data_IF_008147601636
#
_entry.id   IF_008147601636
#
_cell.length_a   1.000
_cell.length_b   1.000
_cell.length_c   1.000
_cell.angle_alpha   90.00
_cell.angle_beta   90.00
_cell.angle_gamma   90.00
#
_symmetry.space_group_name_H-M   'P 1'
#
loop_
_entity.id
_entity.type
_entity.pdbx_description
1 polymer ?
#
# COMPACT_ATOMS: atom_id res chain seq x y z
N UNK A 1 -14.91 12.41 1.61
CA UNK A 1 -13.26 12.06 1.39
C UNK A 1 -12.15 11.86 2.72
N UNK A 2 -11.49 10.75 2.58
CA UNK A 2 -11.27 10.63 4.20
C UNK A 2 -10.05 9.58 3.65
N UNK A 3 -8.49 10.01 4.51
CA UNK A 3 -7.42 9.79 4.18
C UNK A 3 -7.03 9.46 5.79
N UNK A 4 -5.70 8.68 5.46
CA UNK A 4 -5.13 8.18 6.45
C UNK A 4 -3.59 8.86 6.78
N UNK A 5 -3.36 10.04 6.10
CA UNK A 5 -2.51 11.25 6.56
C UNK A 5 -3.32 12.48 5.65
N UNK A 6 -3.85 13.12 6.87
CA UNK A 6 -4.54 14.29 6.37
C UNK A 6 -3.37 15.31 6.13
N UNK A 7 -2.05 15.54 6.48
CA UNK A 7 -1.18 16.55 6.57
C UNK A 7 -0.76 16.80 4.92
N UNK A 8 -0.20 15.23 4.38
CA UNK A 8 0.52 15.12 3.15
C UNK A 8 -0.51 13.93 2.38
N UNK A 9 -1.40 14.29 1.55
CA UNK A 9 -3.02 13.09 1.69
C UNK A 9 -2.65 12.76 0.22
N UNK A 10 -2.32 11.26 -0.05
CA UNK A 10 -2.15 10.89 -1.11
C UNK A 10 -3.00 11.83 -2.49
N UNK A 11 -2.01 12.01 -3.31
CA UNK A 11 -3.01 12.01 -4.68
C UNK A 11 -3.20 11.60 -5.59
N UNK A 12 -4.75 11.60 -6.41
CA UNK A 12 -4.58 11.48 -7.39
C UNK A 12 -4.05 11.58 -8.51
N UNK A 13 -3.30 10.87 -9.42
CA UNK A 13 -2.23 11.07 -10.59
C UNK A 13 -2.86 10.60 -11.73
N UNK A 14 -3.44 9.06 -12.28
CA UNK A 14 -4.08 8.76 -13.05
C UNK A 14 -5.87 8.86 -13.03
N UNK A 15 -6.70 8.82 -12.36
CA UNK A 15 -7.79 9.62 -11.38
C UNK A 15 -8.40 10.90 -11.75
N UNK A 16 -7.27 11.68 -10.95
CA UNK A 16 -7.49 12.85 -11.51
C UNK A 16 -7.81 13.58 -12.87
N UNK A 17 -7.27 12.87 -13.94
CA UNK A 17 -6.94 13.03 -15.30
C UNK A 17 -8.46 12.60 -16.21
N UNK A 18 -9.07 11.79 -15.16
CA UNK A 18 -10.49 10.82 -15.99
C UNK A 18 -11.92 11.08 -15.44
N UNK A 19 -10.96 12.19 -14.09
CA UNK A 19 -12.27 12.17 -12.96
C UNK A 19 -13.57 13.15 -14.12
N UNK A 20 -14.69 12.37 -14.26
CA UNK A 20 -15.59 13.58 -14.81
C UNK A 20 -15.32 15.25 -14.49
N UNK A 21 -15.84 16.11 -15.20
CA UNK A 21 -15.61 17.41 -15.11
C UNK A 21 -16.88 18.50 -13.55
N UNK A 22 -17.91 17.25 -14.13
CA UNK A 22 -18.83 17.75 -12.59
C UNK A 22 -18.93 17.10 -11.46
N UNK A 23 -17.93 15.97 -11.30
CA UNK A 23 -17.59 15.25 -9.99
C UNK A 23 -16.76 16.31 -8.88
N UNK A 24 -17.22 15.82 -7.64
CA UNK A 24 -16.08 16.55 -6.84
C UNK A 24 -14.66 16.56 -6.84
N UNK A 25 -14.24 17.67 -6.67
CA UNK A 25 -12.94 17.71 -6.77
C UNK A 25 -12.28 16.47 -6.24
N UNK A 26 -10.86 16.51 -7.43
CA UNK A 26 -9.77 15.05 -6.88
C UNK A 26 -8.76 15.89 -5.70
N UNK A 27 -8.88 17.12 -5.75
CA UNK A 27 -8.02 17.48 -4.67
C UNK A 27 -8.53 17.16 -3.29
N UNK A 28 -7.36 17.16 -2.45
CA UNK A 28 -7.64 17.32 -0.82
C UNK A 28 -8.35 18.23 -0.26
N UNK A 29 -8.90 18.60 0.71
CA UNK A 29 -9.71 19.89 0.72
C UNK A 29 -8.91 20.60 2.21
N UNK A 30 -8.05 19.82 2.28
CA UNK A 30 -6.60 20.82 3.13
C UNK A 30 -7.24 20.61 4.53
N UNK A 31 -6.72 21.27 5.31
CA UNK A 31 -6.86 21.06 6.67
C UNK A 31 -8.43 21.47 6.95
N UNK A 32 -9.15 21.78 6.91
CA UNK A 32 -10.63 21.74 6.99
C UNK A 32 -11.38 20.54 7.03
N UNK A 33 -10.84 19.98 6.34
CA UNK A 33 -11.31 18.81 5.59
C UNK A 33 -10.75 17.62 6.61
N UNK A 34 -9.06 17.64 7.22
CA UNK A 34 -8.38 17.07 8.33
C UNK A 34 -8.98 17.21 9.73
N UNK A 35 -9.80 18.25 10.18
CA UNK A 35 -9.95 18.41 11.25
C UNK A 35 -11.25 18.41 11.40
N UNK A 36 -12.34 17.75 10.47
CA UNK A 36 -14.05 16.88 10.45
C UNK A 36 -13.73 16.08 10.28
N UNK A 37 -12.29 15.38 9.63
CA UNK A 37 -12.02 13.85 9.64
C UNK A 37 -11.77 13.09 10.67
N UNK A 38 -10.77 13.90 11.70
CA UNK A 38 -10.17 13.88 13.19
C UNK A 38 -10.79 13.43 13.92
N UNK A 39 -12.18 14.68 13.73
CA UNK A 39 -13.30 14.73 15.14
C UNK A 39 -14.66 13.37 14.45
N UNK A 40 -14.53 13.18 13.50
CA UNK A 40 -15.51 11.94 13.32
C UNK A 40 -14.92 10.75 12.73
N UNK A 41 -14.14 10.59 12.68
CA UNK A 41 -13.11 9.20 12.30
C UNK A 41 -11.71 9.07 13.47
N UNK A 42 -11.32 9.48 14.59
CA UNK A 42 -10.03 9.36 15.20
C UNK A 42 -9.23 8.39 14.52
N UNK A 43 -9.94 7.05 14.54
CA UNK A 43 -8.61 5.39 14.10
C UNK A 43 -8.38 5.92 13.13
N UNK A 44 -8.42 6.45 11.88
CA UNK A 44 -8.38 6.22 10.74
C UNK A 44 -6.68 6.95 10.82
N UNK A 45 -5.40 6.26 10.61
CA UNK A 45 -4.48 6.68 10.74
C UNK A 45 -3.62 5.61 9.34
N UNK A 46 -2.09 5.99 9.02
CA UNK A 46 -1.36 5.08 8.29
C UNK A 46 -1.12 3.92 8.71
N UNK A 47 -1.13 2.71 8.21
CA UNK A 47 -0.12 1.21 8.38
C UNK A 47 1.14 1.62 8.25
N UNK A 48 1.57 0.86 9.63
CA UNK A 48 3.02 0.50 9.50
C UNK A 48 3.43 -0.63 9.56
N UNK A 49 4.59 -0.97 8.64
CA UNK A 49 4.91 -2.67 8.70
C UNK A 49 6.25 -2.83 8.95
N UNK A 50 6.59 -3.60 8.85
CA UNK A 50 8.06 -4.27 8.90
C UNK A 50 8.32 -4.83 7.43
N UNK A 51 7.31 -5.33 6.86
CA UNK A 51 7.54 -5.31 5.15
C UNK A 51 8.51 -4.23 4.49
N UNK A 52 9.36 -4.63 3.85
CA UNK A 52 9.89 -3.70 2.99
C UNK A 52 8.41 -3.13 1.52
N UNK A 53 8.78 -1.74 1.36
CA UNK A 53 8.24 -1.39 0.54
C UNK A 53 7.70 -2.05 -0.70
N UNK A 54 8.16 -2.92 -1.57
CA UNK A 54 7.92 -3.80 -2.54
C UNK A 54 6.80 -4.73 -2.16
N UNK A 55 7.35 -5.21 -0.88
CA UNK A 55 6.13 -6.54 0.00
C UNK A 55 5.29 -5.97 0.16
N UNK A 56 5.73 -4.64 0.51
CA UNK A 56 3.64 -3.98 1.21
C UNK A 56 2.80 -3.72 -0.03
N UNK A 57 3.56 -3.08 -0.86
CA UNK A 57 3.33 -2.87 -2.33
C UNK A 57 2.54 -3.81 -3.09
N UNK A 58 3.33 -5.12 -3.08
CA UNK A 58 2.72 -6.14 -3.91
C UNK A 58 1.42 -6.52 -2.84
N UNK A 59 1.27 -6.69 -1.57
CA UNK A 59 0.65 -6.99 -1.02
C UNK A 59 -0.60 -6.20 -0.82
N UNK A 60 -0.49 -4.76 -0.51
CA UNK A 60 -1.68 -4.11 -0.82
C UNK A 60 -2.27 -4.11 -3.05
N UNK A 61 -1.63 -3.98 -3.68
CA UNK A 61 -1.74 -4.60 -5.15
C UNK A 61 -2.46 -5.78 -4.93
N UNK A 62 -2.61 -7.23 -4.14
CA UNK A 62 -2.92 -8.16 -4.34
C UNK A 62 -4.22 -8.30 -4.01
N UNK A 63 -4.56 -7.37 -2.39
CA UNK A 63 -6.07 -7.24 -1.90
C UNK A 63 -6.72 -6.40 -2.87
N UNK A 64 -6.45 -5.48 -3.55
CA UNK A 64 -6.70 -4.29 -4.21
C UNK A 64 -7.36 -5.18 -5.75
N UNK A 65 -6.79 -6.31 -5.74
CA UNK A 65 -7.10 -6.84 -7.56
C UNK A 65 -8.18 -8.12 -6.56
N UNK A 66 -8.38 -8.71 -5.51
CA UNK A 66 -8.73 -9.80 -5.28
C UNK A 66 -10.33 -9.03 -4.77
N UNK A 67 -10.34 -7.70 -4.96
CA UNK A 67 -11.76 -7.19 -4.10
C UNK A 67 -12.76 -7.22 -5.75
N UNK A 68 -11.70 -7.46 -7.05
CA UNK A 68 -12.45 -7.40 -8.46
C UNK A 68 -13.65 -8.54 -8.67
N UNK A 69 -13.20 -9.93 -8.28
CA UNK A 69 -13.88 -11.02 -8.49
C UNK A 69 -15.32 -11.33 -7.54
N UNK A 70 -15.77 -10.03 -6.97
CA UNK A 70 -16.70 -10.90 -5.43
C UNK A 70 -17.62 -10.02 -6.31
N UNK A 71 -18.92 -10.66 -6.20
CA UNK A 71 -20.19 -10.66 -6.43
C UNK A 71 -20.93 -9.89 -5.05
N UNK A 72 -20.79 -10.28 -3.95
CA UNK A 72 -21.09 -9.54 -2.69
C UNK A 72 -20.03 -8.53 -2.19
N UNK A 73 -19.13 -7.59 -2.71
CA UNK A 73 -18.45 -7.04 -2.03
C UNK A 73 -18.26 -5.95 -3.13
N UNK A 74 -17.65 -4.26 -2.83
CA UNK A 74 -17.95 -3.81 -3.66
C UNK A 74 -16.76 -3.85 -4.92
N UNK A 75 -17.32 -3.51 -5.72
CA UNK A 75 -16.29 -4.18 -6.87
C UNK A 75 -15.44 -3.04 -6.80
N UNK A 76 -13.90 -3.07 -7.31
CA UNK A 76 -12.91 -2.58 -7.28
C UNK A 76 -12.60 -2.57 -8.27
N UNK A 77 -11.81 -1.62 -9.48
CA UNK A 77 -11.22 -2.09 -10.58
C UNK A 77 -9.55 -0.76 -10.37
N UNK A 78 -8.60 -1.73 -10.38
CA UNK A 78 -7.77 -0.86 -10.13
C UNK A 78 -6.97 -0.53 -11.98
N UNK A 79 -6.64 0.88 -11.74
CA UNK A 79 -6.73 2.12 -13.20
C UNK A 79 -5.27 2.19 -13.46
N UNK A 80 -4.37 2.53 -12.24
CA UNK A 80 -3.14 2.70 -12.80
C UNK A 80 -2.29 1.75 -11.10
N UNK A 81 -1.24 1.54 -11.24
CA UNK A 81 -0.02 0.51 -10.43
C UNK A 81 1.11 0.98 -11.21
N UNK A 82 2.25 1.49 -9.85
CA UNK A 82 3.44 1.99 -9.68
C UNK A 82 3.71 1.73 -9.10
N UNK A 83 5.23 0.88 -8.67
CA UNK A 83 5.75 -0.06 -7.83
C UNK A 83 6.79 1.28 -7.10
N UNK A 84 7.01 1.11 -5.92
CA UNK A 84 7.88 1.44 -5.42
C UNK A 84 9.80 1.69 -5.93
N UNK A 85 10.44 2.58 -6.19
CA UNK A 85 11.54 2.54 -6.83
C UNK A 85 12.62 3.38 -6.14
N UNK A 86 13.59 3.32 -5.42
CA UNK A 86 14.72 4.32 -4.70
C UNK A 86 13.62 5.36 -3.85
N UNK A 87 14.18 6.45 -4.22
CA UNK A 87 12.99 7.73 -3.26
C UNK A 87 11.69 7.49 -4.20
N UNK A 88 11.10 7.03 -4.59
CA UNK A 88 9.67 7.25 -5.26
C UNK A 88 9.02 6.12 -4.74
N UNK A 89 7.84 6.97 -3.96
CA UNK A 89 6.71 5.97 -3.37
C UNK A 89 5.97 5.07 -4.60
N UNK A 90 5.46 3.88 -3.80
CA UNK A 90 4.71 3.29 -4.64
C UNK A 90 3.41 3.10 -4.54
N UNK A 91 2.32 2.89 -6.07
CA UNK A 91 0.83 4.05 -5.59
C UNK A 91 0.29 3.02 -6.46
N UNK A 92 -1.01 2.94 -5.93
CA UNK A 92 -1.80 2.48 -6.86
C UNK A 92 -3.22 2.93 -6.62
N UNK A 93 -4.00 3.22 -7.61
CA UNK A 93 -5.28 3.85 -7.99
C UNK A 93 -6.41 3.11 -8.59
N UNK A 94 -7.25 3.07 -7.80
CA UNK A 94 -8.90 2.58 -8.04
C UNK A 94 -9.69 3.56 -8.13
N UNK A 95 -11.10 2.60 -8.97
CA UNK A 95 -12.27 3.11 -9.24
C UNK A 95 -13.14 1.99 -8.12
N UNK A 96 -13.48 2.43 -6.83
CA UNK A 96 -14.55 1.50 -6.39
C UNK A 96 -15.67 1.51 -6.53
N UNK A 97 -17.00 0.87 -6.52
CA UNK A 97 -18.29 0.97 -7.55
C UNK A 97 -19.24 0.43 -5.96
N UNK A 98 -20.08 1.26 -5.50
CA UNK A 98 -20.80 0.57 -4.98
C UNK A 98 -22.05 -0.59 -5.36
N UNK A 99 -22.66 -1.57 -4.75
CA UNK A 99 -23.09 -2.83 -5.09
C UNK A 99 -24.66 -3.06 -5.38
N UNK A 100 -25.24 -1.42 -4.36
CA UNK A 100 -26.50 -1.56 -4.71
C UNK A 100 -27.03 -0.34 -5.19
N UNK A 101 -25.99 0.98 -5.22
CA UNK A 101 -26.16 2.30 -6.08
C UNK A 101 -24.97 2.55 -7.42
N UNK A 102 -24.49 1.76 -7.41
CA UNK A 102 -23.35 2.00 -8.36
C UNK A 102 -22.38 3.11 -8.22
N UNK A 103 -22.39 4.20 -7.10
CA UNK A 103 -21.70 5.05 -7.25
C UNK A 103 -20.49 4.57 -7.13
N UNK A 104 -19.96 5.75 -7.65
CA UNK A 104 -18.06 5.62 -7.61
C UNK A 104 -17.41 6.05 -6.91
N UNK A 105 -16.10 5.44 -6.40
CA UNK A 105 -15.37 5.91 -5.11
C UNK A 105 -13.96 6.35 -5.67
N UNK A 106 -13.25 6.94 -5.85
CA UNK A 106 -11.97 6.77 -6.05
C UNK A 106 -11.33 6.55 -4.69
N UNK A 107 -10.21 5.49 -4.66
CA UNK A 107 -9.51 5.17 -4.07
C UNK A 107 -8.04 5.00 -4.06
N UNK A 108 -6.98 5.76 -3.34
CA UNK A 108 -5.61 5.57 -3.47
C UNK A 108 -4.72 4.78 -2.96
N UNK A 109 -4.03 4.34 -2.94
CA UNK A 109 -2.32 3.48 -1.83
C UNK A 109 -1.92 4.43 -1.76
N UNK A 110 -0.62 5.04 -1.24
CA UNK A 110 0.76 4.93 -1.30
C UNK A 110 1.42 4.22 -0.13
N UNK A 111 2.51 3.68 -1.62
CA UNK A 111 3.70 2.87 0.10
C UNK A 111 4.74 3.72 -0.34
N UNK A 112 5.68 4.16 0.90
CA UNK A 112 6.83 4.36 0.64
C UNK A 112 7.52 3.97 2.30
N UNK A 113 9.40 4.23 1.89
CA UNK A 113 9.93 4.00 2.48
C UNK A 113 9.80 4.59 4.40
N UNK A 114 9.73 3.58 5.30
CA UNK A 114 9.94 3.94 7.09
C UNK A 114 10.99 3.47 7.67
N UNK A 115 11.35 4.13 8.50
CA UNK A 115 12.66 3.59 9.37
C UNK A 115 12.99 1.87 9.92
N UNK A 116 11.29 1.72 10.02
CA UNK A 116 11.38 -0.39 10.78
C UNK A 116 10.36 -0.82 9.42
N UNK A 117 10.46 -0.41 7.88
CA UNK A 117 10.06 -1.05 7.11
C UNK A 117 9.10 0.08 5.65
N UNK A 118 8.14 -0.63 5.87
CA UNK A 118 7.20 0.77 5.22
C UNK A 118 5.73 1.52 5.57
N UNK A 119 5.54 2.62 5.22
CA UNK A 119 4.59 3.24 5.11
C UNK A 119 3.14 3.02 4.80
N UNK A 120 2.42 2.85 4.69
CA UNK A 120 1.27 2.73 3.86
C UNK A 120 -0.07 3.82 3.99
N UNK A 121 -0.40 4.58 3.28
CA UNK A 121 -1.29 5.84 3.50
C UNK A 121 -2.30 4.97 2.42
N UNK A 122 -3.46 5.60 3.10
CA UNK A 122 -4.89 5.07 1.93
C UNK A 122 -5.78 6.35 1.71
N UNK A 123 -6.71 6.58 0.96
CA UNK A 123 -7.27 8.24 1.04
C UNK A 123 -8.60 7.14 0.05
N UNK A 124 -9.60 7.83 0.20
CA UNK A 124 -10.86 7.44 -0.51
C UNK A 124 -12.03 8.24 -0.71
N UNK A 125 -12.22 9.03 -1.61
CA UNK A 125 -13.48 9.95 -2.12
C UNK A 125 -14.30 9.87 -3.10
N UNK A 126 -15.29 9.81 -3.05
CA UNK A 126 -16.84 10.24 -3.75
C UNK A 126 -16.22 11.05 -4.91
N UNK A 127 -16.98 10.40 -5.98
CA UNK A 127 -16.48 11.58 -7.08
C UNK A 127 -18.23 12.63 -7.02
N UNK A 128 -19.36 11.57 -6.11
CA UNK A 128 -20.62 12.55 -6.49
C UNK A 128 -21.36 12.26 -5.08
N UNK A 129 -21.80 13.01 -4.88
CA UNK A 129 -22.55 13.68 -3.63
C UNK A 129 -21.87 14.22 -2.20
N UNK A 130 -22.61 14.96 -0.93
CA UNK A 130 -21.95 16.01 -0.14
C UNK A 130 -21.85 14.80 1.08
N UNK A 131 -22.15 13.87 1.51
CA UNK A 131 -22.56 12.70 2.32
C UNK A 131 -21.90 11.64 1.93
N UNK A 132 -21.28 10.97 2.12
CA UNK A 132 -20.99 9.49 2.34
C UNK A 132 -21.14 8.58 3.24
N UNK A 133 -22.00 8.72 4.05
CA UNK A 133 -22.37 7.85 5.27
C UNK A 133 -21.42 6.71 6.04
N UNK A 134 -20.10 7.09 6.05
CA UNK A 134 -19.02 6.63 6.44
C UNK A 134 -18.68 5.68 5.57
N UNK A 135 -19.43 5.29 4.74
CA UNK A 135 -18.86 4.72 3.45
C UNK A 135 -17.25 4.91 2.87
N UNK A 136 -16.54 5.73 2.87
CA UNK A 136 -15.30 5.87 2.35
C UNK A 136 -14.44 5.72 3.62
N UNK A 137 -14.64 6.21 4.91
CA UNK A 137 -13.86 5.24 6.25
C UNK A 137 -14.18 3.96 6.33
N UNK A 138 -14.96 3.40 6.32
CA UNK A 138 -15.13 1.92 6.71
C UNK A 138 -14.66 1.57 4.91
N UNK A 139 -14.25 1.75 4.25
CA UNK A 139 -13.66 1.18 3.01
C UNK A 139 -12.41 1.38 2.96
N UNK A 140 -11.52 2.54 3.93
CA UNK A 140 -10.01 2.32 4.37
C UNK A 140 -9.79 1.44 5.20
N UNK A 141 -10.76 1.24 6.57
CA UNK A 141 -10.41 0.82 7.54
C UNK A 141 -10.18 -1.36 7.07
N UNK A 142 -11.04 -1.37 5.89
CA UNK A 142 -11.21 -2.16 5.89
C UNK A 142 -10.18 -2.89 5.02
N UNK A 143 -9.69 -1.94 4.16
CA UNK A 143 -8.53 -2.19 3.18
C UNK A 143 -6.98 -2.34 3.66
N UNK A 144 -6.89 -1.07 5.05
CA UNK A 144 -5.94 -1.15 5.60
C UNK A 144 -5.60 -2.70 6.44
N UNK A 145 -6.91 -3.10 7.45
CA UNK A 145 -6.69 -4.63 7.67
C UNK A 145 -6.28 -5.65 6.79
N UNK A 146 -7.11 -5.68 5.78
CA UNK A 146 -6.97 -6.72 4.66
C UNK A 146 -5.10 -6.90 3.80
N UNK A 147 -4.97 -5.54 4.13
CA UNK A 147 -3.56 -5.25 3.63
C UNK A 147 -2.74 -5.79 4.80
N UNK A 148 -2.70 -5.69 6.08
CA UNK A 148 -2.21 -6.34 6.74
C UNK A 148 -1.95 -7.93 6.89
N UNK A 149 -3.24 -8.13 6.91
CA UNK A 149 -3.23 -9.81 7.32
C UNK A 149 -2.83 -10.96 6.00
N UNK A 150 -2.59 -9.95 4.83
CA UNK A 150 -2.02 -10.05 3.42
C UNK A 150 -0.11 -10.27 3.81
N UNK A 151 0.03 -8.92 4.54
CA UNK A 151 1.32 -8.97 4.60
C UNK A 151 1.64 -9.91 5.83
N UNK A 152 1.11 -10.84 6.54
CA UNK A 152 1.20 -11.51 7.81
C UNK A 152 1.50 -13.12 6.90
N UNK A 153 0.44 -13.20 6.32
CA UNK A 153 0.14 -14.18 5.55
C UNK A 153 1.68 -14.32 4.55
N UNK A 154 1.57 -13.88 4.29
CA UNK A 154 3.11 -13.68 3.38
C UNK A 154 4.65 -13.81 3.67
N UNK A 155 4.71 -13.07 4.92
CA UNK A 155 5.52 -13.41 6.15
C UNK A 155 5.89 -14.96 6.52
N UNK A 156 4.56 -15.81 7.17
CA UNK A 156 4.74 -17.15 7.54
C UNK A 156 4.64 -17.76 6.42
N UNK A 157 4.56 -17.63 5.10
CA UNK A 157 4.52 -18.60 4.18
C UNK A 157 6.00 -18.54 3.79
N UNK A 158 7.03 -17.78 3.67
CA UNK A 158 8.32 -17.66 3.40
C UNK A 158 9.06 -18.61 4.27
N UNK A 159 9.96 -19.76 3.87
CA UNK A 159 10.40 -20.39 4.48
C UNK A 159 11.97 -19.77 5.27
N UNK A 160 11.78 -20.12 6.36
CA UNK A 160 13.20 -19.26 6.95
C UNK A 160 14.43 -19.67 6.27
N UNK A 161 14.83 -18.50 5.84
CA UNK A 161 16.04 -18.52 4.98
C UNK A 161 17.23 -19.24 5.40
N UNK A 162 17.27 -20.95 4.69
CA UNK A 162 18.78 -21.19 5.17
C UNK A 162 20.25 -20.64 5.54
N UNK A 163 20.20 -20.84 6.46
CA UNK A 163 21.56 -20.09 6.61
C UNK A 163 22.73 -20.63 5.86
N UNK A 164 23.29 -19.72 4.97
CA UNK A 164 24.19 -20.12 4.32
C UNK A 164 25.21 -20.18 5.01
N UNK A 165 25.75 -21.94 4.56
CA UNK A 165 26.93 -22.24 5.15
C UNK A 165 28.14 -21.59 5.24
N UNK A 166 28.49 -21.31 6.58
CA UNK A 166 29.70 -20.64 6.77
C UNK A 166 31.06 -21.04 6.15
N UNK A 167 31.63 -20.43 4.64
CA UNK A 167 32.42 -20.64 4.30
C UNK A 167 33.42 -21.05 5.61
N UNK A 168 33.90 -22.53 5.61
CA UNK A 168 34.85 -22.95 6.22
C UNK A 168 36.45 -22.24 5.66
N UNK A 169 37.27 -22.11 6.84
CA UNK A 169 38.57 -21.44 6.50
C UNK A 169 39.46 -22.50 5.40
N UNK A 170 40.03 -22.12 4.75
CA UNK A 170 40.80 -22.86 3.85
C UNK A 170 41.94 -23.62 4.76
N UNK A 171 42.47 -24.58 4.74
CA UNK A 171 43.19 -25.50 5.59
C UNK A 171 44.06 -25.60 5.15
N UNK A 172 45.07 -24.74 6.42
CA UNK A 172 46.52 -24.71 6.14
C UNK A 172 47.84 -25.12 5.77
N UNK A 173 47.38 -26.69 5.00
CA UNK A 173 48.31 -27.38 4.07
C UNK A 173 48.56 -27.11 2.90
N UNK A 174 48.04 -25.93 2.25
CA UNK A 174 48.39 -25.46 0.88
C UNK A 174 49.86 -24.59 0.57
N UNK A 175 50.33 -23.81 1.81
CA UNK A 175 51.12 -23.15 2.27
C UNK A 175 52.74 -23.99 1.62
N UNK A 176 53.00 -24.97 2.43
CA UNK A 176 54.34 -26.05 2.66
C UNK A 176 54.31 -26.73 1.24
N UNK A 177 53.63 -26.53 -0.26
CA UNK A 177 54.01 -27.31 -0.63
C UNK A 177 54.57 -26.20 -2.20
N UNK A 178 54.37 -24.79 -1.91
CA UNK A 178 55.13 -23.60 -2.69
C UNK A 178 56.23 -23.30 -2.36
N UNK A 179 56.81 -23.60 -1.24
CA UNK A 179 58.21 -23.21 -0.48
C UNK A 179 59.08 -24.46 -0.90
N UNK A 180 58.83 -25.43 -1.48
CA UNK A 180 59.70 -26.29 -1.99
C UNK A 180 60.01 -26.38 -3.26
N UNK A 181 59.40 -25.63 -4.30
CA UNK A 181 59.54 -25.18 -5.81
C UNK A 181 60.45 -23.92 -5.92
N UNK A 182 60.83 -23.54 -4.81
CA UNK A 182 62.32 -22.50 -4.69
C UNK A 182 63.03 -22.26 -4.35
N UNK A 183 63.73 -23.73 -4.48
CA UNK A 183 65.25 -23.84 -4.08
C UNK A 183 65.85 -24.92 -5.08
#
# INVERSE_FOLDING_TARGET
DVTTDPIDAPRYEWLARIRPADANPAAYAGLYAAEQQRRAYPDIGPLSTSATPEAAYRAALTVMNKHKDSFLAPYWRVVDAREPAGRRDGRIEAVARSTLMGFRDDVVVRVREDPDGARIDARSSSRYGSFDFGTNASRIRRLLNDIEDMIRTQRNERPAARPTPAKKPASKKDQSKRERDRR
#
